data_IF_746512115515
#
_entry.id   IF_746512115515
#
_cell.length_a   1.000
_cell.length_b   1.000
_cell.length_c   1.000
_cell.angle_alpha   90.00
_cell.angle_beta   90.00
_cell.angle_gamma   90.00
#
_symmetry.space_group_name_H-M   'P 1'
#
loop_
_entity.id
_entity.type
_entity.pdbx_description
1 polymer ?
#
# COMPACT_ATOMS: atom_id res chain seq x y z
N UNK A 1 -10.16 0.94 5.59
CA UNK A 1 -10.08 0.59 4.69
C UNK A 1 -11.28 -0.27 4.42
N UNK A 2 -12.06 -0.31 4.00
CA UNK A 2 -13.12 -1.06 3.18
C UNK A 2 -12.87 -1.26 1.57
N UNK A 3 -13.79 -2.70 1.12
CA UNK A 3 -13.85 -2.77 -0.02
C UNK A 3 -14.81 -2.77 -0.76
N UNK A 4 -15.23 -2.35 -2.04
CA UNK A 4 -16.24 -2.05 -2.62
C UNK A 4 -17.72 -2.74 -2.07
N UNK A 5 -17.48 -4.33 -1.79
CA UNK A 5 -18.26 -5.04 -1.62
C UNK A 5 -19.02 -5.13 -0.24
N UNK A 6 -18.42 -3.93 0.99
CA UNK A 6 -18.35 -3.77 2.24
C UNK A 6 -17.86 -4.66 2.90
N UNK A 7 -16.74 -5.75 2.40
CA UNK A 7 -15.64 -6.60 3.33
C UNK A 7 -14.34 -5.22 3.99
N UNK A 8 -13.94 -6.10 5.20
CA UNK A 8 -13.14 -5.57 5.41
C UNK A 8 -11.65 -5.71 4.53
N UNK A 9 -10.51 -5.18 4.17
CA UNK A 9 -9.47 -5.56 3.60
C UNK A 9 -8.32 -5.18 4.69
N UNK A 10 -7.86 -6.11 4.93
CA UNK A 10 -6.21 -6.90 5.76
C UNK A 10 -5.25 -7.12 4.44
N UNK A 11 -3.95 -6.08 5.15
CA UNK A 11 -2.85 -5.82 4.59
C UNK A 11 -1.76 -7.47 4.29
N UNK A 12 -2.00 -7.55 3.45
CA UNK A 12 -1.18 -8.94 2.58
C UNK A 12 0.37 -8.96 2.35
N UNK A 13 1.06 -7.54 1.85
CA UNK A 13 2.32 -7.45 1.36
C UNK A 13 2.58 -6.14 1.82
N UNK A 14 3.78 -5.54 2.23
CA UNK A 14 4.21 -4.07 2.14
C UNK A 14 5.46 -4.10 1.71
N UNK A 15 5.79 -2.61 0.81
CA UNK A 15 6.83 -2.55 -0.06
C UNK A 15 7.97 -2.48 0.86
N UNK A 16 9.43 -3.05 0.77
CA UNK A 16 10.64 -2.40 1.49
C UNK A 16 11.24 -1.33 0.55
N UNK A 17 11.66 -0.21 1.57
CA UNK A 17 12.06 0.66 1.05
C UNK A 17 13.38 0.74 0.28
N UNK A 18 14.56 1.12 -0.85
CA UNK A 18 15.55 0.75 -1.69
C UNK A 18 16.63 0.57 -0.77
N UNK A 19 16.81 -0.67 -0.94
CA UNK A 19 18.41 -0.83 -0.71
C UNK A 19 19.17 0.45 -0.70
N UNK A 20 19.36 1.07 -2.00
CA UNK A 20 20.57 1.78 -1.90
C UNK A 20 20.21 3.34 -1.37
N UNK A 21 18.67 3.41 -0.14
CA UNK A 21 18.39 4.75 0.17
C UNK A 21 19.14 4.39 1.55
N UNK A 22 19.99 6.02 2.09
CA UNK A 22 20.27 5.74 3.70
C UNK A 22 19.91 5.52 4.61
N UNK A 23 19.95 4.90 6.03
CA UNK A 23 18.73 4.80 6.99
C UNK A 23 18.16 5.98 7.57
N UNK A 24 18.45 7.67 7.09
CA UNK A 24 17.35 8.68 7.52
C UNK A 24 16.40 8.70 6.38
N UNK A 25 16.58 8.10 4.75
CA UNK A 25 15.79 8.05 3.82
C UNK A 25 14.89 7.20 3.62
N UNK A 26 15.19 6.24 4.41
CA UNK A 26 14.28 4.59 4.50
C UNK A 26 13.52 5.10 5.28
N UNK A 27 13.47 6.05 6.82
CA UNK A 27 12.89 6.44 8.08
C UNK A 27 11.42 7.36 6.85
N UNK A 28 12.19 8.36 5.92
CA UNK A 28 11.24 8.83 5.26
C UNK A 28 10.29 8.66 3.97
N UNK A 29 10.70 7.42 3.63
CA UNK A 29 10.35 6.69 2.89
C UNK A 29 8.63 6.52 2.94
N UNK A 30 7.79 6.47 1.96
CA UNK A 30 6.55 6.02 1.59
C UNK A 30 6.24 5.00 0.84
N UNK A 31 5.86 4.22 2.17
CA UNK A 31 6.05 2.67 1.90
C UNK A 31 4.36 2.48 1.07
N UNK A 32 3.95 1.63 0.05
CA UNK A 32 2.93 0.95 0.12
C UNK A 32 2.85 -0.34 0.33
N UNK A 33 1.36 -0.62 0.50
CA UNK A 33 1.05 -2.25 0.83
C UNK A 33 0.02 -2.70 -0.43
N UNK A 34 -0.17 -3.72 -0.51
CA UNK A 34 -0.91 -4.64 -0.98
C UNK A 34 -2.10 -4.94 0.11
N UNK A 35 -3.45 -5.39 -0.36
CA UNK A 35 -4.46 -5.41 0.56
C UNK A 35 -5.03 -6.19 -0.43
N UNK A 36 -5.70 -7.69 0.42
CA UNK A 36 -6.99 -8.42 0.59
C UNK A 36 -8.55 -8.29 0.90
N UNK A 37 -9.35 -8.05 0.42
CA UNK A 37 -10.74 -8.51 0.94
C UNK A 37 -11.11 -9.11 1.18
N UNK A 38 -10.98 -9.90 2.39
CA UNK A 38 -11.52 -10.69 3.47
C UNK A 38 -13.12 -11.53 2.82
N UNK A 39 -13.65 -10.54 2.19
CA UNK A 39 -15.19 -11.00 2.06
C UNK A 39 -15.19 -11.46 0.14
N UNK A 40 -14.79 -11.11 -0.43
CA UNK A 40 -14.35 -11.27 -1.65
C UNK A 40 -13.15 -11.66 -2.21
N UNK A 41 -12.42 -11.50 -1.94
CA UNK A 41 -11.29 -12.16 -2.65
C UNK A 41 -10.10 -11.28 -3.02
N UNK A 42 -10.58 -9.79 -3.68
CA UNK A 42 -10.31 -9.31 -4.33
C UNK A 42 -9.12 -8.33 -3.75
N UNK A 43 -7.64 -8.56 -4.72
CA UNK A 43 -6.67 -7.73 -4.34
C UNK A 43 -6.42 -6.22 -4.72
N UNK A 44 -5.70 -4.99 -3.87
CA UNK A 44 -5.99 -4.32 -4.20
C UNK A 44 -3.89 -3.91 -4.08
N UNK A 45 -3.15 -3.55 -4.70
CA UNK A 45 -1.93 -3.08 -4.88
C UNK A 45 -1.56 -2.00 -4.81
N UNK A 46 -0.69 -1.48 -3.79
CA UNK A 46 0.21 -0.41 -4.02
C UNK A 46 -0.67 0.53 -3.02
N UNK A 47 -1.30 0.39 -1.98
CA UNK A 47 -2.56 1.15 -0.80
C UNK A 47 -1.37 1.74 -0.53
N UNK A 48 -1.93 3.24 0.23
CA UNK A 48 -1.47 3.86 1.05
C UNK A 48 -1.09 3.38 2.47
N UNK A 49 -0.25 3.01 2.56
CA UNK A 49 -0.04 2.24 4.24
C UNK A 49 -0.16 3.17 5.17
N UNK A 50 -0.45 3.94 5.15
CA UNK A 50 -0.67 5.36 6.37
C UNK A 50 -2.14 5.85 6.07
N UNK A 51 -2.98 5.90 6.95
CA UNK A 51 -4.30 6.81 6.52
C UNK A 51 -4.12 8.04 7.50
N UNK A 52 -2.64 8.56 7.47
CA UNK A 52 -2.13 9.76 8.06
C UNK A 52 -1.59 10.61 6.92
N UNK A 53 -2.90 11.59 7.31
CA UNK A 53 -2.53 12.67 6.06
C UNK A 53 -2.29 13.20 5.00
N UNK A 54 -3.61 13.57 4.04
CA UNK A 54 -3.16 14.07 2.46
C UNK A 54 -1.98 14.01 1.80
N UNK A 55 -1.91 13.33 0.49
CA UNK A 55 -0.62 13.18 -0.37
C UNK A 55 -0.22 12.45 -0.71
N UNK A 56 -0.74 11.03 -0.61
CA UNK A 56 0.38 10.13 -1.56
C UNK A 56 -0.44 9.62 -2.78
N UNK A 57 0.38 10.30 -3.44
CA UNK A 57 0.09 10.03 -4.82
C UNK A 57 -0.11 8.76 -5.44
N UNK A 58 -0.98 8.33 -6.10
CA UNK A 58 -1.70 7.02 -6.56
C UNK A 58 -0.67 6.86 -7.75
N UNK A 59 0.75 6.04 -7.34
CA UNK A 59 1.97 5.82 -8.85
C UNK A 59 0.73 4.74 -9.55
N UNK A 60 0.83 4.63 -10.87
CA UNK A 60 0.27 3.68 -12.13
C UNK A 60 1.19 2.87 -11.87
N UNK A 61 1.35 1.51 -11.00
CA UNK A 61 2.08 0.43 -11.56
C UNK A 61 1.98 0.04 -12.89
N UNK A 62 3.46 -0.59 -13.19
CA UNK A 62 3.17 -1.30 -14.72
C UNK A 62 2.19 -2.36 -14.76
N UNK A 63 1.95 -2.23 -16.01
CA UNK A 63 0.76 -3.28 -16.27
C UNK A 63 1.46 -4.41 -16.76
N UNK A 64 1.43 -5.66 -16.28
CA UNK A 64 1.79 -6.64 -16.91
C UNK A 64 0.99 -7.24 -17.93
#
# INVERSE_FOLDING_TARGET
MFCDCGGLLFVIGIEEPPAHLSKTEKLLYKRVCDVQCHKCGKVLYSQPYDEGTTINSFRPTKKI
#
